data_IF_028801089713
#
_entry.id   IF_028801089713
#
_cell.length_a   1.000
_cell.length_b   1.000
_cell.length_c   1.000
_cell.angle_alpha   90.00
_cell.angle_beta   90.00
_cell.angle_gamma   90.00
#
_symmetry.space_group_name_H-M   'P 1'
#
loop_
_entity.id
_entity.type
_entity.pdbx_description
1 polymer ?
#
# COMPACT_ATOMS: atom_id res chain seq x y z
N UNK A 1 -8.99 -27.72 12.09
CA UNK A 1 -8.42 -27.80 13.15
C UNK A 1 -8.45 -26.15 13.45
N UNK A 2 -9.21 -26.14 15.30
CA UNK A 2 -9.24 -24.81 15.98
C UNK A 2 -7.48 -24.07 15.89
N UNK A 3 -7.45 -23.08 15.47
CA UNK A 3 -5.85 -22.60 15.47
C UNK A 3 -5.70 -22.56 17.25
N UNK A 4 -6.52 -22.33 18.46
CA UNK A 4 -6.24 -22.58 19.30
C UNK A 4 -7.00 -23.59 20.33
N UNK A 5 -6.22 -24.61 21.15
CA UNK A 5 -7.02 -25.53 21.98
C UNK A 5 -6.54 -25.66 23.18
N UNK A 6 -7.21 -26.46 24.04
CA UNK A 6 -6.42 -26.85 25.39
C UNK A 6 -5.67 -28.39 25.43
N UNK A 7 -4.68 -28.41 25.85
CA UNK A 7 -4.34 -29.96 25.65
C UNK A 7 -3.87 -30.12 27.69
N UNK A 8 -3.45 -31.34 27.95
CA UNK A 8 -2.80 -32.05 29.45
C UNK A 8 -1.44 -32.18 28.71
N UNK A 9 -0.50 -31.25 30.00
CA UNK A 9 0.83 -31.76 30.13
C UNK A 9 0.98 -33.22 29.72
N UNK A 10 2.12 -33.25 28.82
CA UNK A 10 2.67 -34.67 28.75
C UNK A 10 3.67 -35.00 28.94
N UNK A 11 3.75 -35.02 30.16
CA UNK A 11 4.65 -35.19 31.32
C UNK A 11 5.15 -36.04 32.54
N UNK A 12 5.06 -37.38 32.51
CA UNK A 12 5.02 -38.35 33.75
C UNK A 12 6.73 -38.10 33.82
N UNK A 13 6.88 -37.56 35.11
CA UNK A 13 8.20 -37.22 35.77
C UNK A 13 8.13 -38.57 36.98
N UNK A 14 9.07 -39.45 36.34
CA UNK A 14 8.97 -40.92 37.33
C UNK A 14 10.37 -40.76 38.77
N UNK A 15 10.00 -39.43 39.42
CA UNK A 15 10.74 -39.58 40.68
C UNK A 15 10.01 -40.37 41.57
N UNK A 16 10.93 -41.38 41.62
CA UNK A 16 9.93 -42.47 42.46
C UNK A 16 10.50 -42.53 44.00
N UNK A 17 9.54 -41.75 44.50
CA UNK A 17 9.68 -41.95 46.19
C UNK A 17 8.49 -43.02 46.39
N UNK A 18 9.39 -43.26 48.01
CA UNK A 18 8.29 -44.59 48.92
C UNK A 18 7.10 -44.13 49.42
N UNK A 19 6.44 -44.81 49.01
CA UNK A 19 4.60 -44.27 48.73
C UNK A 19 4.19 -44.16 50.57
N UNK A 20 4.21 -43.35 50.89
CA UNK A 20 3.82 -43.15 52.29
C UNK A 20 2.56 -44.29 53.44
N UNK A 21 1.44 -44.46 52.19
CA UNK A 21 0.43 -45.61 52.48
C UNK A 21 1.13 -46.94 52.61
N UNK A 22 1.65 -47.54 51.44
CA UNK A 22 2.11 -49.38 51.38
C UNK A 22 3.82 -49.19 51.17
N UNK A 23 3.83 -48.53 51.40
CA UNK A 23 5.58 -48.45 51.26
C UNK A 23 6.27 -49.18 49.68
N UNK A 24 4.98 -48.94 48.64
CA UNK A 24 5.84 -49.23 47.28
C UNK A 24 6.99 -48.07 46.91
N UNK A 25 7.71 -48.44 46.04
CA UNK A 25 8.91 -47.57 45.48
C UNK A 25 7.95 -47.08 44.16
N UNK A 26 6.76 -47.46 44.21
CA UNK A 26 5.88 -46.75 42.62
C UNK A 26 4.95 -45.93 43.35
N UNK A 27 5.50 -45.03 43.35
CA UNK A 27 5.11 -43.52 44.23
C UNK A 27 5.58 -42.54 43.13
N UNK A 28 4.47 -41.89 42.09
CA UNK A 28 5.33 -41.23 40.74
C UNK A 28 4.51 -39.86 40.71
N UNK A 29 4.93 -38.80 40.68
CA UNK A 29 4.87 -37.36 40.69
C UNK A 29 4.27 -37.26 39.03
N UNK A 30 2.62 -37.24 38.48
CA UNK A 30 2.03 -36.59 37.61
C UNK A 30 1.48 -35.34 37.55
N UNK A 31 2.11 -34.87 35.82
CA UNK A 31 1.62 -33.49 35.80
C UNK A 31 0.04 -34.08 34.84
N UNK A 32 -1.13 -33.07 35.64
CA UNK A 32 -2.35 -33.02 34.66
C UNK A 32 -2.76 -31.56 34.71
N UNK A 33 -1.92 -30.29 34.35
CA UNK A 33 -1.84 -29.55 33.82
C UNK A 33 -2.45 -29.06 32.85
N UNK A 34 -3.64 -28.33 32.62
CA UNK A 34 -4.09 -27.53 31.30
C UNK A 34 -3.75 -26.60 31.28
N UNK A 35 -3.20 -26.52 29.78
CA UNK A 35 -2.74 -25.05 28.96
C UNK A 35 -3.66 -24.55 27.88
N UNK A 36 -3.51 -23.36 27.38
CA UNK A 36 -3.91 -23.27 26.65
C UNK A 36 -2.45 -23.40 24.90
N UNK A 37 -2.89 -24.04 24.36
CA UNK A 37 -1.70 -23.59 23.00
C UNK A 37 -2.52 -23.29 21.65
N UNK A 38 -1.26 -22.04 20.71
CA UNK A 38 -1.48 -22.59 19.34
C UNK A 38 -0.78 -23.84 18.71
N UNK A 39 -1.54 -23.96 18.09
CA UNK A 39 -0.77 -25.20 17.25
C UNK A 39 -0.21 -26.18 17.85
N UNK A 40 1.03 -26.60 18.24
CA UNK A 40 1.75 -27.34 19.39
C UNK A 40 2.51 -26.17 20.34
N UNK A 41 2.69 -25.28 20.14
CA UNK A 41 3.42 -24.50 20.99
C UNK A 41 2.60 -23.75 22.40
N UNK A 42 2.80 -24.16 23.68
CA UNK A 42 1.85 -23.46 24.72
C UNK A 42 1.73 -22.01 25.42
N UNK A 43 0.88 -21.42 25.28
CA UNK A 43 0.62 -20.20 25.54
C UNK A 43 0.74 -19.71 26.96
N UNK A 44 -0.35 -20.20 27.50
CA UNK A 44 -0.40 -19.84 29.26
C UNK A 44 -1.20 -21.11 29.71
N UNK A 45 -0.85 -20.83 30.67
CA UNK A 45 -1.88 -22.15 31.92
C UNK A 45 -2.69 -22.05 32.62
N UNK A 46 -3.80 -22.55 31.80
CA UNK A 46 -4.80 -22.39 32.67
C UNK A 46 -5.43 -22.96 33.88
N UNK A 47 -4.52 -24.04 34.35
CA UNK A 47 -4.53 -24.71 35.48
C UNK A 47 -3.49 -25.60 35.90
N UNK A 48 -3.07 -25.71 37.26
CA UNK A 48 -1.96 -26.11 37.65
C UNK A 48 -2.57 -27.32 38.16
N UNK A 49 -2.00 -28.62 37.94
CA UNK A 49 -2.40 -29.95 38.59
C UNK A 49 -1.63 -30.90 38.98
N UNK A 50 -0.71 -31.04 39.99
CA UNK A 50 0.16 -31.80 40.09
C UNK A 50 -0.65 -33.00 41.11
N UNK A 51 -0.51 -34.40 40.96
CA UNK A 51 -0.67 -35.35 41.98
C UNK A 51 0.79 -36.65 42.31
N UNK A 52 0.69 -36.83 43.57
CA UNK A 52 1.36 -37.93 43.96
C UNK A 52 0.57 -39.04 43.48
N UNK A 53 0.66 -40.15 43.05
CA UNK A 53 0.12 -41.31 42.35
C UNK A 53 0.63 -42.34 42.52
N UNK A 54 -0.12 -43.63 43.46
CA UNK A 54 0.86 -44.61 44.04
C UNK A 54 0.27 -45.90 42.68
N UNK A 55 1.04 -46.48 41.51
CA UNK A 55 -0.19 -47.18 41.07
C UNK A 55 -0.52 -49.27 42.01
N UNK A 56 0.26 -49.69 42.96
CA UNK A 56 0.04 -50.30 43.74
C UNK A 56 -1.13 -50.14 44.36
N UNK A 57 -1.39 -49.32 45.23
CA UNK A 57 -2.48 -48.81 45.96
C UNK A 57 -3.82 -47.76 45.76
N UNK A 58 -3.12 -47.60 44.89
CA UNK A 58 -4.10 -46.17 44.12
C UNK A 58 -4.13 -44.88 44.96
N UNK A 59 -3.14 -44.74 46.23
CA UNK A 59 -3.33 -43.60 46.98
C UNK A 59 -2.96 -42.48 45.67
N UNK A 60 -3.34 -41.36 45.68
CA UNK A 60 -2.83 -40.25 45.32
C UNK A 60 -3.49 -38.69 46.11
N UNK A 61 -2.42 -37.98 46.18
CA UNK A 61 -2.12 -36.63 47.06
C UNK A 61 -2.47 -35.76 46.02
N UNK A 62 -2.69 -34.06 46.72
CA UNK A 62 -2.03 -33.26 45.83
C UNK A 62 -0.56 -32.40 46.06
N UNK A 63 -0.08 -31.81 45.01
CA UNK A 63 0.80 -31.24 44.88
C UNK A 63 1.00 -29.48 45.03
N UNK A 64 1.33 -28.80 45.60
CA UNK A 64 1.67 -27.78 45.34
C UNK A 64 3.02 -27.53 44.91
N UNK A 65 2.69 -26.25 43.93
CA UNK A 65 3.95 -25.70 42.53
C UNK A 65 5.08 -25.72 43.98
N UNK A 66 5.02 -25.16 45.43
CA UNK A 66 6.54 -24.70 45.87
C UNK A 66 7.08 -25.77 46.50
N UNK A 67 6.43 -26.98 46.39
CA UNK A 67 6.77 -28.44 46.87
C UNK A 67 7.42 -29.55 45.58
N UNK A 68 7.70 -28.81 44.27
CA UNK A 68 7.99 -29.42 43.26
C UNK A 68 9.00 -29.73 43.11
N UNK A 69 9.73 -30.71 42.87
CA UNK A 69 11.34 -30.79 42.64
C UNK A 69 11.54 -29.70 41.60
N UNK A 70 13.08 -28.90 42.28
CA UNK A 70 13.64 -28.41 41.12
C UNK A 70 13.45 -28.11 39.59
N UNK A 71 13.53 -29.59 39.00
CA UNK A 71 13.78 -29.28 37.51
C UNK A 71 12.68 -29.14 37.13
N UNK A 72 11.46 -29.62 37.60
CA UNK A 72 10.04 -29.40 37.39
C UNK A 72 9.59 -27.97 37.29
N UNK A 73 9.73 -27.51 38.55
CA UNK A 73 9.94 -25.87 38.66
C UNK A 73 10.22 -24.99 37.39
N UNK A 74 11.59 -25.30 36.87
CA UNK A 74 12.58 -24.74 35.69
C UNK A 74 11.61 -25.24 34.31
N UNK A 75 11.16 -26.48 34.63
CA UNK A 75 10.63 -26.79 33.10
C UNK A 75 8.89 -26.32 33.42
N UNK A 76 8.60 -25.44 34.37
CA UNK A 76 7.28 -24.38 34.28
C UNK A 76 7.62 -23.09 33.03
N UNK A 77 8.66 -22.88 32.80
CA UNK A 77 8.94 -21.55 31.52
C UNK A 77 8.25 -22.29 30.21
N UNK A 78 8.22 -23.61 29.93
CA UNK A 78 7.93 -23.97 28.65
C UNK A 78 6.59 -23.77 28.47
N UNK A 79 5.73 -23.74 29.71
CA UNK A 79 4.30 -23.39 29.24
C UNK A 79 3.98 -21.90 28.92
N UNK A 80 4.98 -21.16 29.10
CA UNK A 80 5.01 -19.75 28.41
C UNK A 80 5.93 -19.16 27.65
N UNK A 81 6.20 -20.28 26.76
CA UNK A 81 7.12 -19.97 25.62
C UNK A 81 6.33 -19.11 24.49
N UNK A 82 4.80 -19.47 24.21
CA UNK A 82 4.21 -18.87 23.71
C UNK A 82 4.14 -17.53 23.85
N UNK A 83 3.90 -16.80 25.21
CA UNK A 83 3.03 -16.05 25.75
C UNK A 83 4.50 -15.07 25.27
N UNK A 84 5.82 -15.31 26.01
CA UNK A 84 7.07 -14.79 25.77
C UNK A 84 7.31 -14.40 24.12
N UNK A 85 6.84 -15.43 23.17
CA UNK A 85 7.60 -15.03 21.81
C UNK A 85 6.67 -14.43 21.18
N UNK A 86 5.13 -13.86 21.33
CA UNK A 86 3.97 -13.14 21.11
C UNK A 86 4.52 -11.71 21.81
N UNK A 87 5.01 -11.64 22.93
CA UNK A 87 5.24 -10.03 23.58
C UNK A 87 6.46 -9.70 22.85
N UNK A 88 7.24 -10.58 22.63
CA UNK A 88 8.60 -10.42 21.90
C UNK A 88 8.36 -9.65 20.60
N UNK A 89 7.34 -10.24 19.86
CA UNK A 89 6.95 -10.04 18.77
C UNK A 89 6.05 -8.83 18.63
N UNK A 90 5.53 -8.97 19.49
CA UNK A 90 4.11 -7.29 19.38
C UNK A 90 5.32 -6.02 19.90
N UNK A 91 6.32 -6.24 20.94
CA UNK A 91 7.44 -5.42 21.20
C UNK A 91 8.08 -5.08 19.54
N UNK A 92 8.82 -6.24 19.46
CA UNK A 92 9.50 -6.04 17.63
C UNK A 92 8.70 -5.03 17.07
N UNK A 93 7.58 -5.34 16.49
CA UNK A 93 6.24 -4.60 15.94
C UNK A 93 5.98 -3.45 16.16
N UNK A 94 6.08 -3.20 17.48
CA UNK A 94 5.78 -1.76 18.30
C UNK A 94 6.93 -0.72 17.92
N UNK A 95 8.61 -1.62 17.85
CA UNK A 95 9.59 -0.74 18.02
C UNK A 95 9.26 -0.23 16.27
N UNK A 96 9.11 -1.10 15.62
CA UNK A 96 9.16 -0.87 14.04
C UNK A 96 8.17 -0.29 13.71
N UNK A 97 7.28 0.11 13.65
CA UNK A 97 5.88 0.97 13.78
C UNK A 97 6.36 2.19 14.06
N UNK A 98 7.14 2.44 15.57
CA UNK A 98 7.55 3.25 16.17
C UNK A 98 8.48 3.93 15.28
N UNK A 99 9.75 3.27 15.29
CA UNK A 99 10.88 3.80 14.24
C UNK A 99 10.68 4.63 12.77
N UNK A 100 9.11 3.80 12.21
CA UNK A 100 8.79 4.17 10.80
C UNK A 100 8.24 6.16 11.11
N UNK A 101 7.13 6.24 11.87
CA UNK A 101 6.90 7.13 12.57
C UNK A 101 7.74 8.19 12.85
N UNK A 102 8.67 7.71 13.43
CA UNK A 102 9.76 8.65 13.71
C UNK A 102 10.64 9.26 12.46
N UNK A 103 10.62 8.42 11.72
CA UNK A 103 11.31 8.63 10.28
C UNK A 103 10.38 9.61 9.32
N UNK A 104 9.21 8.77 9.15
CA UNK A 104 8.38 10.23 8.59
C UNK A 104 8.18 11.12 8.92
N UNK A 105 7.97 11.78 10.18
CA UNK A 105 8.15 12.87 11.18
C UNK A 105 9.80 13.87 10.63
N UNK A 106 10.84 12.98 10.86
CA UNK A 106 11.96 13.28 10.51
C UNK A 106 12.28 14.26 9.55
N UNK A 107 11.55 13.37 8.31
CA UNK A 107 11.50 13.92 6.90
C UNK A 107 10.83 15.24 6.39
N UNK A 108 9.52 15.26 7.40
CA UNK A 108 8.49 16.20 7.35
C UNK A 108 9.24 17.39 7.87
N UNK A 109 9.89 17.32 9.25
CA UNK A 109 10.10 18.32 9.76
C UNK A 109 11.58 19.45 8.94
N UNK A 110 12.32 18.44 8.27
CA UNK A 110 13.44 18.79 7.08
C UNK A 110 13.33 18.37 6.24
N UNK A 111 12.61 19.01 5.64
CA UNK A 111 12.51 18.14 3.64
C UNK A 111 14.10 18.43 2.83
N UNK A 112 13.84 17.76 1.87
CA UNK A 112 15.08 17.63 1.00
C UNK A 112 14.28 18.05 -0.40
N UNK A 113 14.92 18.40 -1.26
CA UNK A 113 14.48 18.38 -2.51
C UNK A 113 14.61 16.61 -3.14
N UNK A 114 13.68 16.55 -4.19
CA UNK A 114 12.75 15.29 -3.85
C UNK A 114 12.21 14.39 -3.04
N UNK A 115 12.21 15.04 -1.90
CA UNK A 115 11.63 14.40 -1.11
C UNK A 115 10.01 13.95 -1.51
N UNK A 116 9.49 12.62 -1.27
CA UNK A 116 8.49 12.32 -1.84
C UNK A 116 6.99 12.16 -1.03
N UNK A 117 6.17 12.35 -1.46
CA UNK A 117 5.04 11.96 -0.18
C UNK A 117 3.97 11.50 -0.91
N UNK A 118 3.12 10.45 -0.37
CA UNK A 118 2.15 9.55 -0.69
C UNK A 118 0.81 10.29 -0.39
N UNK A 119 0.21 10.54 -1.20
CA UNK A 119 -0.99 11.45 -1.13
C UNK A 119 -2.60 11.05 -1.82
N UNK A 120 -3.37 11.18 -0.86
CA UNK A 120 -4.65 11.33 -1.01
C UNK A 120 -5.39 12.53 -2.38
N UNK A 121 -4.95 11.64 -3.64
CA UNK A 121 -5.49 13.05 -4.59
C UNK A 121 -6.56 13.80 -4.66
N UNK A 122 -7.70 12.82 -3.82
CA UNK A 122 -8.72 14.01 -3.75
C UNK A 122 -8.72 14.88 -2.72
N UNK A 123 -8.03 15.07 -1.68
CA UNK A 123 -7.84 15.91 -0.34
C UNK A 123 -6.67 16.89 -0.98
N UNK A 124 -5.11 16.19 -1.10
CA UNK A 124 -4.38 16.88 -1.63
C UNK A 124 -4.10 18.11 -2.87
N UNK A 125 -4.83 17.10 -3.53
CA UNK A 125 -5.04 18.09 -5.29
C UNK A 125 -6.07 18.30 -5.74
N UNK A 126 -6.95 18.39 -4.81
CA UNK A 126 -8.39 18.42 -5.24
C UNK A 126 -9.02 18.04 -6.40
N UNK A 127 -8.74 16.49 -6.46
CA UNK A 127 -9.19 15.92 -7.51
C UNK A 127 -10.14 15.16 -7.45
N UNK A 128 -11.19 15.04 -8.58
CA UNK A 128 -12.19 13.76 -7.96
C UNK A 128 -12.06 13.05 -7.75
N UNK A 129 -12.69 12.15 -6.67
CA UNK A 129 -12.46 10.65 -5.47
C UNK A 129 -12.62 9.56 -6.76
N UNK A 130 -11.61 8.79 -6.88
CA UNK A 130 -11.43 7.70 -7.62
C UNK A 130 -11.01 6.24 -6.59
N UNK A 131 -11.62 5.78 -7.36
CA UNK A 131 -10.80 3.95 -6.98
C UNK A 131 -9.36 4.03 -7.15
N UNK A 132 -9.04 4.42 -7.94
CA UNK A 132 -7.67 4.82 -8.02
C UNK A 132 -7.45 6.01 -7.19
N UNK A 133 -7.36 6.05 -5.93
CA UNK A 133 -6.72 7.93 -5.17
C UNK A 133 -5.40 8.03 -4.56
N UNK A 134 -4.31 7.00 -4.74
CA UNK A 134 -3.38 7.61 -4.87
C UNK A 134 -2.40 8.03 -5.23
N UNK A 135 -1.37 9.13 -5.52
CA UNK A 135 -0.85 10.19 -6.00
C UNK A 135 0.49 10.24 -5.41
N UNK A 136 1.59 10.21 -5.91
CA UNK A 136 3.32 11.13 -6.02
C UNK A 136 2.86 12.46 -5.52
N UNK A 137 3.29 13.06 -4.88
CA UNK A 137 3.22 14.64 -4.54
C UNK A 137 4.89 14.59 -4.04
N UNK A 138 6.25 15.19 -5.06
CA UNK A 138 7.38 15.35 -5.03
C UNK A 138 7.39 16.96 -5.02
N UNK A 139 8.64 17.02 -3.48
CA UNK A 139 8.91 18.55 -3.28
C UNK A 139 9.96 18.98 -4.46
N UNK A 140 9.36 19.95 -4.86
CA UNK A 140 10.19 20.63 -5.69
C UNK A 140 11.06 21.76 -5.20
N UNK A 141 10.13 22.75 -4.75
CA UNK A 141 11.04 23.76 -3.70
C UNK A 141 10.51 23.88 -2.43
N UNK A 142 11.51 24.65 -1.64
CA UNK A 142 10.87 24.41 -0.17
C UNK A 142 11.48 25.71 0.91
N UNK A 143 10.95 26.48 1.40
CA UNK A 143 11.19 27.32 2.38
C UNK A 143 10.88 27.46 3.85
N UNK A 144 11.08 28.24 4.96
CA UNK A 144 10.56 28.19 6.42
C UNK A 144 9.47 27.81 6.14
N UNK A 145 8.74 28.48 5.65
CA UNK A 145 6.79 28.53 5.25
C UNK A 145 6.28 27.94 4.73
N UNK A 146 6.72 27.53 3.34
CA UNK A 146 6.08 26.58 2.43
C UNK A 146 6.48 25.61 1.69
N UNK A 147 5.48 24.65 1.16
CA UNK A 147 6.45 23.56 0.41
C UNK A 147 5.57 23.55 -0.97
N UNK A 148 6.87 23.61 -2.21
CA UNK A 148 6.10 23.13 -3.19
C UNK A 148 6.28 21.82 -3.91
N UNK A 149 5.20 21.18 -4.27
CA UNK A 149 4.89 20.10 -4.73
C UNK A 149 5.12 19.92 -6.38
N UNK A 150 5.53 18.96 -6.82
CA UNK A 150 4.94 18.78 -8.12
C UNK A 150 4.17 17.23 -8.39
N UNK A 151 2.98 17.20 -8.78
CA UNK A 151 2.08 15.97 -8.51
C UNK A 151 2.33 15.20 -10.10
N UNK A 152 2.33 13.54 -9.45
CA UNK A 152 2.43 12.52 -10.64
C UNK A 152 1.05 12.75 -11.47
N UNK A 153 1.10 12.50 -12.98
CA UNK A 153 0.36 12.07 -13.84
C UNK A 153 -1.04 10.90 -13.78
N UNK A 154 0.01 9.79 -12.77
CA UNK A 154 -0.57 8.83 -12.74
C UNK A 154 -1.32 8.38 -11.44
N UNK A 155 -2.52 7.58 -11.28
CA UNK A 155 -2.73 7.25 -9.78
C UNK A 155 -2.48 5.77 -9.64
N UNK A 156 -2.29 5.28 -7.80
CA UNK A 156 -2.70 4.24 -7.70
C UNK A 156 -3.83 4.03 -6.58
N UNK A 157 -3.73 2.68 -6.87
CA UNK A 157 -4.59 1.72 -5.97
C UNK A 157 -4.45 1.13 -4.64
N UNK A 158 -2.70 0.85 -4.34
CA UNK A 158 -2.02 0.37 -3.04
C UNK A 158 -0.85 1.28 -3.18
N UNK A 159 -0.47 0.92 -1.33
CA UNK A 159 0.13 1.91 -0.97
C UNK A 159 2.00 1.22 -1.90
N UNK A 160 1.83 -0.19 -1.32
CA UNK A 160 3.08 -0.68 -2.09
C UNK A 160 3.37 -0.73 -3.54
N UNK A 161 2.65 -0.50 -4.18
CA UNK A 161 2.71 -0.36 -5.75
C UNK A 161 3.72 0.99 -6.13
N UNK A 162 2.75 2.42 -5.24
CA UNK A 162 3.51 3.60 -5.76
C UNK A 162 4.77 3.30 -4.87
N UNK A 163 4.73 2.80 -3.69
CA UNK A 163 6.21 2.53 -2.70
C UNK A 163 7.31 2.54 -4.04
N UNK A 164 6.64 1.45 -4.85
CA UNK A 164 7.90 0.61 -5.45
C UNK A 164 8.07 1.27 -7.19
N UNK A 165 7.21 2.82 -6.95
CA UNK A 165 7.22 3.70 -8.41
C UNK A 165 7.71 4.90 -7.49
N UNK A 166 7.67 5.22 -6.36
CA UNK A 166 8.46 6.09 -5.66
C UNK A 166 10.25 5.86 -5.49
N UNK A 167 10.47 4.72 -5.22
CA UNK A 167 11.92 3.66 -5.13
C UNK A 167 12.09 3.96 -6.50
N UNK A 168 11.57 3.91 -7.36
CA UNK A 168 12.27 3.89 -8.84
C UNK A 168 11.86 5.61 -9.44
N UNK A 169 11.39 6.93 -8.82
CA UNK A 169 11.32 7.56 -9.39
C UNK A 169 12.16 8.70 -10.20
N UNK A 170 13.47 8.18 -9.71
CA UNK A 170 15.04 8.88 -10.34
C UNK A 170 14.87 7.90 -11.80
N UNK A 171 14.27 6.84 -12.42
CA UNK A 171 14.28 6.05 -13.36
C UNK A 171 12.68 6.43 -14.23
N UNK A 172 12.10 7.02 -13.93
CA UNK A 172 10.24 7.00 -14.37
C UNK A 172 10.22 8.24 -15.48
N UNK A 173 9.78 7.64 -16.67
CA UNK A 173 9.76 8.19 -18.03
C UNK A 173 9.68 9.87 -17.81
N UNK A 174 9.29 10.24 -18.91
CA UNK A 174 8.89 12.04 -19.09
C UNK A 174 7.61 12.12 -19.03
N UNK A 175 7.37 12.85 -18.64
CA UNK A 175 5.98 13.57 -18.21
C UNK A 175 5.30 12.36 -17.08
N UNK A 176 5.95 12.04 -15.91
CA UNK A 176 5.17 11.33 -14.95
C UNK A 176 5.14 12.46 -14.33
N UNK A 177 5.46 13.78 -13.61
CA UNK A 177 5.21 14.44 -12.86
C UNK A 177 4.26 15.51 -13.44
N UNK A 178 2.80 16.11 -13.23
CA UNK A 178 2.59 17.27 -14.02
C UNK A 178 3.39 18.13 -13.86
N UNK A 179 3.00 19.24 -15.03
CA UNK A 179 3.40 20.68 -15.06
C UNK A 179 3.04 21.51 -13.82
N UNK A 180 1.59 21.33 -13.19
CA UNK A 180 1.26 22.02 -12.11
C UNK A 180 1.94 21.41 -10.90
N UNK A 181 2.03 22.67 -10.37
CA UNK A 181 2.47 22.67 -8.77
C UNK A 181 1.28 22.84 -7.56
N UNK A 182 1.74 22.19 -6.72
CA UNK A 182 1.10 23.01 -5.09
C UNK A 182 1.62 23.13 -3.99
N UNK A 183 1.32 24.53 -3.94
CA UNK A 183 1.97 24.99 -2.69
C UNK A 183 1.40 25.48 -2.10
N UNK A 184 2.59 24.40 -0.37
CA UNK A 184 1.35 24.67 0.82
C UNK A 184 2.24 25.02 1.73
N UNK A 185 1.44 25.85 3.09
CA UNK A 185 2.06 26.12 4.09
C UNK A 185 2.40 24.69 5.06
N UNK A 186 3.83 24.68 5.97
CA UNK A 186 4.34 23.69 6.29
C UNK A 186 3.13 23.51 7.78
N UNK A 187 2.44 24.06 8.34
CA UNK A 187 1.54 23.79 8.51
C UNK A 187 0.19 23.17 8.28
N UNK A 188 0.17 23.42 6.91
CA UNK A 188 -0.80 22.73 6.53
C UNK A 188 -0.55 21.28 6.02
N UNK A 189 0.78 21.18 5.32
CA UNK A 189 1.04 19.70 5.68
C UNK A 189 1.16 18.92 7.47
N UNK A 190 1.76 19.33 8.35
CA UNK A 190 1.49 18.51 9.15
C UNK A 190 -0.33 18.66 9.24
N UNK A 191 -0.63 18.88 9.28
CA UNK A 191 -2.57 18.79 9.40
C UNK A 191 -3.02 17.95 8.72
N UNK A 192 -1.99 17.58 7.48
CA UNK A 192 -2.93 16.55 6.21
C UNK A 192 -2.19 15.21 6.92
N UNK A 193 -0.72 15.54 7.41
CA UNK A 193 -0.44 14.06 8.20
C UNK A 193 -1.17 13.42 9.55
N UNK A 194 -1.64 14.41 10.21
CA UNK A 194 -2.53 14.21 11.37
C UNK A 194 -3.51 13.85 10.80
N UNK A 195 -4.10 14.24 9.62
CA UNK A 195 -5.42 13.95 9.21
C UNK A 195 -5.52 12.39 7.93
N UNK A 196 -4.54 11.86 8.01
CA UNK A 196 -3.85 10.66 7.17
C UNK A 196 -4.34 11.19 5.62
N UNK A 197 -4.11 12.15 5.38
CA UNK A 197 -4.13 12.59 3.54
C UNK A 197 -2.72 12.08 3.12
N UNK A 198 -1.69 12.94 3.87
CA UNK A 198 -0.29 12.53 3.40
C UNK A 198 0.22 10.88 3.82
N UNK A 199 -0.14 9.61 3.62
CA UNK A 199 -0.11 8.35 3.73
C UNK A 199 1.36 7.77 4.68
N UNK A 200 2.00 8.51 3.63
CA UNK A 200 4.15 8.07 4.17
C UNK A 200 4.46 9.11 3.40
N UNK A 201 5.80 9.05 3.85
CA UNK A 201 6.61 10.22 3.17
C UNK A 201 8.53 9.07 3.00
N UNK A 202 8.78 9.24 2.06
CA UNK A 202 9.72 9.20 1.74
C UNK A 202 10.90 9.56 0.92
N UNK A 203 12.33 9.60 1.76
CA UNK A 203 13.48 10.39 0.96
C UNK A 203 14.23 9.26 0.19
N UNK A 204 13.93 9.47 -1.20
CA UNK A 204 14.59 8.57 -2.25
C UNK A 204 16.33 8.74 -2.06
N UNK A 205 16.86 7.76 -0.86
CA UNK A 205 18.63 7.80 -1.33
C UNK A 205 18.59 7.04 -2.77
N UNK A 206 19.52 7.93 -2.90
CA UNK A 206 20.16 7.24 -4.39
C UNK A 206 20.36 5.59 -4.71
N UNK A 207 19.89 4.61 -5.04
CA UNK A 207 20.21 3.40 -5.02
C UNK A 207 21.56 3.57 -5.17
N UNK A 208 22.64 3.07 -4.70
CA UNK A 208 24.05 2.47 -5.27
C UNK A 208 23.72 1.06 -5.71
N UNK A 209 23.47 0.67 -6.94
CA UNK A 209 23.30 -0.20 -8.08
C UNK A 209 24.43 -1.00 -7.52
N UNK A 210 23.91 -1.62 -6.54
CA UNK A 210 24.60 -3.31 -6.04
C UNK A 210 24.01 -4.21 -7.08
N UNK A 211 24.64 -4.43 -8.43
CA UNK A 211 24.73 -5.55 -8.80
C UNK A 211 24.07 -6.02 -10.24
N UNK A 212 23.41 -4.43 -11.28
CA UNK A 212 23.58 -4.76 -12.13
C UNK A 212 21.75 -5.37 -12.37
N UNK A 213 21.31 -4.19 -14.18
CA UNK A 213 19.67 -4.37 -14.15
C UNK A 213 18.97 -3.39 -13.23
N UNK A 214 18.72 -2.25 -13.80
CA UNK A 214 17.53 -1.46 -13.49
C UNK A 214 16.30 -2.08 -14.06
N UNK A 215 15.50 -2.80 -13.14
CA UNK A 215 14.32 -3.18 -14.06
C UNK A 215 13.52 -1.86 -13.82
N UNK A 216 12.98 -1.34 -15.13
CA UNK A 216 11.81 0.21 -14.61
C UNK A 216 11.05 -0.62 -14.39
N UNK A 217 10.44 -0.21 -13.24
CA UNK A 217 8.45 -0.47 -12.90
C UNK A 217 8.22 -0.39 -14.18
N UNK A 218 7.05 -1.79 -14.22
CA UNK A 218 5.98 -1.68 -15.21
C UNK A 218 5.38 -0.35 -15.31
N UNK A 219 5.13 0.39 -16.22
CA UNK A 219 4.37 1.70 -16.88
C UNK A 219 3.03 1.81 -16.23
N UNK A 220 2.82 2.66 -15.37
CA UNK A 220 1.49 2.95 -14.63
C UNK A 220 0.57 2.70 -15.41
N UNK A 221 -0.58 1.79 -15.83
CA UNK A 221 -1.70 1.40 -16.37
C UNK A 221 -2.21 2.68 -16.90
N UNK A 222 -2.10 3.02 -18.52
CA UNK A 222 -2.94 4.08 -19.08
C UNK A 222 -4.08 4.34 -18.35
N UNK A 223 -4.50 5.34 -18.51
CA UNK A 223 -6.08 5.69 -18.01
C UNK A 223 -7.02 5.32 -19.27
N UNK A 224 -6.48 4.96 -20.21
CA UNK A 224 -7.17 3.93 -21.35
C UNK A 224 -6.60 2.64 -21.34
N UNK A 225 -7.57 1.60 -20.57
CA UNK A 225 -6.79 0.18 -20.25
C UNK A 225 -7.10 -0.35 -21.81
N UNK A 226 -6.02 -1.05 -22.19
CA UNK A 226 -6.56 -1.70 -23.68
C UNK A 226 -6.16 -1.07 -24.90
N UNK A 227 -5.92 0.43 -24.67
CA UNK A 227 -6.06 1.23 -26.00
C UNK A 227 -4.09 1.74 -26.32
N UNK A 228 -3.44 1.49 -27.08
CA UNK A 228 -2.71 1.69 -27.80
C UNK A 228 -2.53 3.34 -27.85
N UNK A 229 -2.05 4.19 -27.47
CA UNK A 229 -2.28 5.62 -27.44
C UNK A 229 -0.48 6.05 -28.36
N UNK A 230 -0.40 7.09 -29.09
CA UNK A 230 0.86 7.42 -29.47
C UNK A 230 1.18 8.47 -28.08
N UNK A 231 2.71 8.76 -28.60
CA UNK A 231 3.36 9.62 -27.21
C UNK A 231 2.55 10.82 -27.09
N UNK A 232 2.57 11.78 -28.29
CA UNK A 232 1.98 13.16 -28.05
C UNK A 232 0.16 13.07 -27.98
N UNK A 233 -0.41 11.85 -28.17
CA UNK A 233 -2.18 11.73 -27.44
C UNK A 233 -1.45 11.28 -26.25
N UNK A 234 -1.39 10.68 -25.33
CA UNK A 234 -0.61 10.84 -23.69
C UNK A 234 -0.81 12.36 -23.37
N UNK A 235 0.76 12.54 -24.14
CA UNK A 235 0.63 13.82 -23.78
C UNK A 235 -0.48 15.15 -23.81
N UNK A 236 -1.05 14.74 -24.31
CA UNK A 236 -2.54 16.14 -24.49
C UNK A 236 -2.86 15.60 -23.49
N UNK A 237 -3.44 14.20 -23.35
CA UNK A 237 -4.44 13.96 -22.20
C UNK A 237 -3.71 13.98 -21.13
N UNK A 238 -2.45 14.58 -20.79
CA UNK A 238 -2.34 14.89 -19.05
C UNK A 238 -2.37 16.66 -19.33
N UNK A 239 -1.83 17.15 -20.41
CA UNK A 239 -2.15 18.34 -20.23
C UNK A 239 -4.00 18.64 -20.24
N UNK A 240 -4.60 17.75 -21.06
CA UNK A 240 -5.64 17.97 -20.34
C UNK A 240 -6.43 18.02 -19.34
N UNK A 241 -6.25 17.16 -18.35
CA UNK A 241 -6.31 16.86 -17.02
C UNK A 241 -5.96 17.63 -16.52
N UNK A 242 -4.49 18.30 -16.55
CA UNK A 242 -3.97 19.83 -15.86
C UNK A 242 -4.66 21.21 -16.86
N UNK A 243 -6.05 21.25 -17.19
CA UNK A 243 -6.89 22.40 -17.64
C UNK A 243 -5.12 22.88 -18.37
N UNK A 244 -4.60 22.95 -18.92
CA UNK A 244 -3.50 23.36 -20.06
C UNK A 244 -4.50 23.10 -21.26
N UNK A 245 -5.26 23.67 -21.33
CA UNK A 245 -5.95 23.66 -22.83
C UNK A 245 -5.24 23.79 -24.25
N UNK A 246 -4.45 24.89 -23.91
CA UNK A 246 -3.32 24.76 -25.33
C UNK A 246 -2.21 24.57 -26.01
N UNK A 247 -1.78 23.67 -24.82
CA UNK A 247 -0.71 22.71 -25.05
C UNK A 247 -1.34 21.06 -24.66
N UNK A 248 -2.67 20.75 -24.33
CA UNK A 248 -3.23 19.70 -24.74
C UNK A 248 -4.02 19.62 -26.19
N UNK A 249 -4.32 21.01 -26.74
CA UNK A 249 -4.67 21.41 -28.09
C UNK A 249 -3.42 20.89 -28.94
N UNK A 250 -2.07 21.69 -28.62
CA UNK A 250 -0.66 21.54 -29.56
C UNK A 250 -0.30 19.88 -29.55
N UNK A 251 -0.30 19.15 -28.21
CA UNK A 251 0.29 17.87 -28.71
C UNK A 251 -1.12 16.91 -28.83
N UNK A 252 -2.42 17.16 -28.96
CA UNK A 252 -3.39 16.58 -29.83
C UNK A 252 -3.13 16.74 -30.95
N UNK A 253 -3.12 17.92 -31.74
CA UNK A 253 -2.84 18.29 -32.92
C UNK A 253 -1.38 17.27 -34.19
N UNK A 254 -0.60 17.10 -32.79
CA UNK A 254 0.35 16.47 -33.26
C UNK A 254 0.06 14.76 -33.24
N UNK A 255 -0.78 14.66 -32.51
CA UNK A 255 -1.01 13.25 -32.52
C UNK A 255 -1.84 12.76 -33.78
N UNK A 256 -2.41 14.04 -34.13
CA UNK A 256 -4.03 13.61 -34.73
C UNK A 256 -2.86 13.81 -36.11
N UNK A 257 -2.23 14.44 -36.44
CA UNK A 257 -1.05 14.46 -38.04
C UNK A 257 -0.57 13.67 -37.97
N UNK A 258 0.20 12.55 -36.85
CA UNK A 258 0.65 11.75 -37.34
C UNK A 258 -0.45 10.32 -36.99
N UNK A 259 -1.94 10.49 -37.04
CA UNK A 259 -2.68 9.87 -37.94
C UNK A 259 -3.15 8.66 -36.42
N UNK A 260 -3.29 9.05 -34.73
CA UNK A 260 -3.90 9.00 -33.91
C UNK A 260 -5.35 9.05 -34.15
N UNK A 261 -5.86 7.97 -34.24
CA UNK A 261 -7.34 7.84 -34.16
C UNK A 261 -8.00 8.29 -32.91
N UNK A 262 -7.13 8.49 -31.72
CA UNK A 262 -7.29 9.24 -30.64
C UNK A 262 -7.18 10.37 -30.47
N UNK A 263 -5.91 10.36 -31.02
CA UNK A 263 -5.56 12.03 -31.22
C UNK A 263 -6.27 12.50 -31.61
N UNK A 264 -7.06 12.37 -32.89
CA UNK A 264 -8.09 13.12 -33.69
C UNK A 264 -9.36 13.41 -33.56
N UNK A 265 -10.03 11.80 -32.25
CA UNK A 265 -11.47 12.10 -31.29
C UNK A 265 -10.63 13.12 -30.51
N UNK A 266 -9.84 13.56 -29.95
CA UNK A 266 -9.80 14.10 -28.59
C UNK A 266 -9.85 16.03 -29.52
N UNK A 267 -8.98 15.84 -30.67
CA UNK A 267 -8.72 17.35 -31.21
C UNK A 267 -9.77 17.64 -31.72
N UNK A 268 -10.68 16.52 -31.56
CA UNK A 268 -12.16 17.73 -32.97
C UNK A 268 -12.97 17.22 -31.75
N UNK A 269 -12.66 17.00 -30.83
CA UNK A 269 -13.79 17.48 -29.39
C UNK A 269 -13.57 19.11 -28.93
N UNK A 270 -11.59 19.31 -29.08
CA UNK A 270 -11.21 20.55 -28.62
C UNK A 270 -11.95 21.59 -29.66
N UNK A 271 -11.99 21.08 -30.37
CA UNK A 271 -12.67 22.19 -31.82
C UNK A 271 -14.05 22.06 -31.59
N UNK A 272 -15.05 21.13 -31.24
CA UNK A 272 -16.29 21.41 -30.86
C UNK A 272 -16.67 22.29 -29.80
N UNK A 273 -15.75 22.20 -28.72
CA UNK A 273 -15.92 22.76 -27.12
C UNK A 273 -15.24 24.30 -26.90
N UNK A 274 -14.14 24.28 -28.02
CA UNK A 274 -13.56 25.39 -28.31
C UNK A 274 -12.30 25.97 -26.64
N UNK A 275 -12.11 24.47 -26.27
CA UNK A 275 -10.80 24.21 -25.44
C UNK A 275 -9.57 24.71 -25.53
N UNK A 276 -8.90 25.01 -25.61
CA UNK A 276 -7.18 25.23 -25.75
C UNK A 276 -7.31 26.25 -27.17
N UNK A 277 -8.51 26.19 -28.12
CA UNK A 277 -8.65 26.91 -29.44
C UNK A 277 -9.55 27.61 -29.67
N UNK A 278 -10.10 28.24 -30.29
CA UNK A 278 -11.32 28.90 -30.79
C UNK A 278 -12.51 27.85 -31.58
N UNK A 279 -13.86 27.81 -31.23
CA UNK A 279 -14.57 26.94 -31.57
C UNK A 279 -14.84 27.11 -32.69
N UNK A 280 -14.94 25.49 -33.49
CA UNK A 280 -14.78 25.58 -34.85
C UNK A 280 -15.28 24.03 -35.27
N UNK A 281 -16.75 24.00 -35.60
CA UNK A 281 -17.14 22.82 -36.09
C UNK A 281 -17.00 22.29 -37.33
N UNK A 282 -16.64 22.94 -38.26
CA UNK A 282 -16.44 22.78 -39.14
C UNK A 282 -14.76 21.52 -39.10
N UNK A 283 -14.25 21.84 -38.51
CA UNK A 283 -12.89 20.92 -38.37
C UNK A 283 -13.13 20.07 -36.94
N UNK A 284 -14.35 20.19 -36.39
CA UNK A 284 -14.24 18.83 -35.45
C UNK A 284 -15.33 18.09 -36.06
N UNK A 285 -16.06 18.02 -36.71
CA UNK A 285 -16.51 17.25 -38.37
C UNK A 285 -15.34 16.28 -38.99
N UNK A 286 -14.71 16.97 -39.33
CA UNK A 286 -13.40 17.08 -39.95
C UNK A 286 -12.89 15.83 -39.27
N UNK A 287 -12.19 15.87 -38.40
CA UNK A 287 -11.36 15.48 -37.07
C UNK A 287 -12.36 13.78 -36.71
N UNK A 288 -13.12 14.16 -36.76
CA UNK A 288 -14.34 13.32 -36.36
C UNK A 288 -14.56 12.12 -36.91
N UNK A 289 -14.49 12.46 -38.65
CA UNK A 289 -14.26 11.96 -39.72
C UNK A 289 -13.10 10.79 -40.15
N UNK A 290 -11.94 11.40 -39.65
CA UNK A 290 -11.22 11.30 -39.63
C UNK A 290 -10.69 9.73 -38.81
N UNK A 291 -11.17 10.15 -37.40
CA UNK A 291 -10.80 8.88 -36.35
C UNK A 291 -12.09 7.73 -36.75
N UNK A 292 -13.29 8.00 -37.00
CA UNK A 292 -14.49 7.27 -37.56
C UNK A 292 -13.96 6.20 -38.89
N UNK A 293 -13.65 6.83 -39.32
CA UNK A 293 -12.58 5.61 -41.10
C UNK A 293 -11.63 4.94 -40.33
N UNK A 294 -11.05 5.05 -39.30
CA UNK A 294 -9.94 3.96 -38.78
C UNK A 294 -10.58 3.50 -37.66
N UNK A 295 -11.84 3.28 -37.45
CA UNK A 295 -13.32 2.16 -36.82
C UNK A 295 -13.08 2.88 -35.06
N UNK A 296 -13.10 4.23 -35.09
CA UNK A 296 -13.16 4.88 -33.29
C UNK A 296 -14.80 4.94 -33.53
N UNK A 297 -15.10 4.10 -32.81
CA UNK A 297 -16.68 3.97 -32.29
C UNK A 297 -17.08 5.51 -31.46
N UNK A 298 -16.49 5.86 -30.56
CA UNK A 298 -16.49 6.85 -29.80
C UNK A 298 -16.60 7.99 -30.96
N UNK A 299 -16.11 8.10 -31.74
CA UNK A 299 -15.99 9.74 -33.29
C UNK A 299 -17.49 9.23 -33.96
N UNK A 300 -17.26 8.20 -34.30
CA UNK A 300 -18.69 7.64 -34.94
C UNK A 300 -20.06 8.13 -34.67
N UNK A 301 -20.22 8.27 -33.00
CA UNK A 301 -21.48 8.42 -32.71
C UNK A 301 -21.27 10.13 -32.40
N UNK A 302 -20.58 10.88 -31.76
CA UNK A 302 -20.03 12.31 -31.32
C UNK A 302 -20.44 12.86 -33.24
N UNK A 303 -19.84 11.69 -33.97
CA UNK A 303 -20.31 12.36 -35.10
C UNK A 303 -21.59 12.69 -36.20
N UNK A 304 -22.49 11.53 -35.34
CA UNK A 304 -23.51 11.26 -35.90
C UNK A 304 -24.50 12.27 -35.11
N UNK A 305 -24.40 12.32 -33.97
CA UNK A 305 -24.68 13.60 -33.24
C UNK A 305 -24.43 14.92 -33.64
N UNK A 306 -23.27 15.31 -33.98
CA UNK A 306 -23.15 16.29 -34.38
C UNK A 306 -24.14 16.98 -35.78
N UNK A 307 -23.67 15.85 -36.81
CA UNK A 307 -24.59 15.54 -37.94
C UNK A 307 -26.13 16.23 -38.25
N UNK A 308 -26.98 16.31 -36.93
CA UNK A 308 -27.72 15.99 -36.14
C UNK A 308 -28.43 17.99 -36.89
N UNK A 309 -27.27 18.21 -36.37
CA UNK A 309 -27.51 20.02 -35.95
C UNK A 309 -26.63 20.59 -37.08
N UNK A 310 -25.42 19.79 -37.64
CA UNK A 310 -25.11 20.38 -38.68
C UNK A 310 -24.60 19.52 -39.83
N UNK A 311 -24.33 20.44 -41.09
CA UNK A 311 -24.01 19.83 -42.41
C UNK A 311 -23.05 18.93 -42.81
N UNK A 312 -22.88 17.59 -42.48
CA UNK A 312 -21.58 17.00 -42.82
C UNK A 312 -21.50 16.36 -44.05
N UNK A 313 -20.49 16.81 -44.40
CA UNK A 313 -19.89 16.30 -46.30
C UNK A 313 -19.12 14.82 -46.24
N UNK A 314 -20.52 13.99 -46.96
CA UNK A 314 -19.60 12.32 -46.58
C UNK A 314 -18.48 12.19 -47.79
#
# INVERSE_FOLDING_TARGET
MLLFNTCDSVSSFSQTTTCPHCKSNDYQLKNNSRFLRFAIVPIIPLAWQYHFHCNECKHSEPVSLTKLPLFELLSLVKYFIGSIVIVLSLLYFYAHFHAQAVQQQAIINAPQAYDTYLVKADKFAQEPLRPENLKIAQILEFDDKYITFQISNYRYKHDRGITMAMRTSLLVQRDYFSSKTITLPRTEIQRMVDEGVIYNVLRPHAYSLYGGFVMFPPRPKPLYEGVKLNEHNQQGINYYKDDLFEDAFKSFLLAAEEGSQWGQLNLAQMYQDGQGTSKDINKAIYWFQQAAAQGNRKAKIELKDLCRFYTCET
#
